data_IF_599296367227
#
_entry.id   IF_599296367227
#
_cell.length_a   1.000
_cell.length_b   1.000
_cell.length_c   1.000
_cell.angle_alpha   90.00
_cell.angle_beta   90.00
_cell.angle_gamma   90.00
#
_symmetry.space_group_name_H-M   'P 1'
#
loop_
_entity.id
_entity.type
_entity.pdbx_description
1 polymer ?
#
# COMPACT_ATOMS: atom_id res chain seq x y z
N UNK A 1 -31.34 -7.30 -4.02
CA UNK A 1 -30.80 -6.90 -2.47
C UNK A 1 -30.02 -7.24 -2.53
N UNK A 2 -29.09 -5.81 -2.23
CA UNK A 2 -27.73 -6.41 -2.11
C UNK A 2 -27.89 -6.06 -0.23
N UNK A 3 -27.25 -6.42 0.34
CA UNK A 3 -27.10 -6.58 1.54
C UNK A 3 -25.48 -5.58 2.14
N UNK A 4 -25.69 -4.55 2.34
CA UNK A 4 -24.77 -3.59 2.53
C UNK A 4 -24.34 -4.22 4.16
N UNK A 5 -23.37 -4.69 4.30
CA UNK A 5 -22.74 -4.89 5.64
C UNK A 5 -22.60 -3.83 6.16
N UNK A 6 -22.96 -3.62 7.07
CA UNK A 6 -22.60 -2.48 8.16
C UNK A 6 -20.99 -2.47 8.44
N UNK A 7 -20.15 -1.44 8.28
CA UNK A 7 -19.00 -1.37 8.57
C UNK A 7 -18.82 -1.46 9.97
N UNK A 8 -18.16 -3.11 10.16
CA UNK A 8 -17.60 -3.12 11.10
C UNK A 8 -16.25 -2.28 11.97
N UNK A 9 -16.39 -1.13 12.97
CA UNK A 9 -15.25 -1.05 13.86
C UNK A 9 -15.19 -1.78 14.83
N UNK A 10 -14.09 -2.72 14.53
CA UNK A 10 -13.75 -3.65 16.16
C UNK A 10 -12.73 -3.08 16.73
N UNK A 11 -12.41 -3.20 17.90
CA UNK A 11 -11.20 -3.17 19.00
C UNK A 11 -10.46 -4.45 18.73
N UNK A 12 -9.09 -4.33 18.57
CA UNK A 12 -8.28 -5.28 17.83
C UNK A 12 -7.16 -5.09 19.43
N UNK A 13 -6.86 -6.20 19.32
CA UNK A 13 -5.62 -6.56 20.85
C UNK A 13 -4.64 -6.34 19.93
N UNK A 14 -3.41 -5.17 20.49
CA UNK A 14 -2.06 -5.47 20.66
C UNK A 14 -1.49 -6.42 19.27
N UNK A 15 -1.60 -7.50 20.06
CA UNK A 15 -0.64 -9.09 19.93
C UNK A 15 -1.81 -9.04 18.52
N UNK A 16 -2.87 -9.17 18.24
CA UNK A 16 -3.83 -9.52 16.92
C UNK A 16 -3.37 -9.21 15.81
N UNK A 17 -3.25 -7.52 15.32
CA UNK A 17 -2.88 -6.67 14.32
C UNK A 17 -2.27 -7.29 13.43
N UNK A 18 -1.33 -7.45 13.31
CA UNK A 18 -0.42 -7.95 12.19
C UNK A 18 -1.21 -8.98 11.58
N UNK A 19 -1.34 -10.13 12.36
CA UNK A 19 -2.33 -11.66 11.98
C UNK A 19 -4.09 -11.11 11.20
N UNK A 20 -4.39 -9.99 11.71
CA UNK A 20 -5.64 -9.93 11.22
C UNK A 20 -5.46 -8.98 10.13
N UNK A 21 -4.34 -8.19 9.70
CA UNK A 21 -3.63 -7.62 8.91
C UNK A 21 -3.21 -8.62 7.75
N UNK A 22 -2.64 -9.77 7.78
CA UNK A 22 -2.07 -10.75 7.21
C UNK A 22 -3.56 -11.28 6.47
N UNK A 23 -4.42 -11.59 7.57
CA UNK A 23 -5.59 -12.54 6.87
C UNK A 23 -6.51 -11.69 5.92
N UNK A 24 -6.85 -10.15 6.06
CA UNK A 24 -7.57 -9.27 5.45
C UNK A 24 -6.57 -9.25 3.83
N UNK A 25 -5.63 -9.43 3.77
CA UNK A 25 -4.75 -8.98 2.67
C UNK A 25 -4.52 -10.71 1.91
N UNK A 26 -4.34 -11.62 2.51
CA UNK A 26 -5.02 -12.89 1.96
C UNK A 26 -5.96 -13.45 1.38
N UNK A 27 -7.35 -12.52 2.11
CA UNK A 27 -8.43 -13.22 1.61
C UNK A 27 -8.82 -12.10 0.43
N UNK A 28 -8.35 -10.72 0.08
CA UNK A 28 -8.17 -10.39 -1.12
C UNK A 28 -7.71 -11.03 -2.42
N UNK A 29 -6.08 -11.31 -2.26
CA UNK A 29 -5.45 -12.04 -2.93
C UNK A 29 -6.25 -13.71 -3.18
N UNK A 30 -7.08 -14.23 -2.36
CA UNK A 30 -7.91 -15.53 -2.61
C UNK A 30 -9.26 -15.30 -3.65
N UNK A 31 -9.86 -13.71 -3.68
CA UNK A 31 -10.77 -13.35 -4.47
C UNK A 31 -10.56 -13.00 -6.18
N UNK A 32 -9.55 -12.21 -5.60
CA UNK A 32 -8.79 -10.84 -6.63
C UNK A 32 -8.15 -12.14 -8.08
N UNK A 33 -8.72 -11.74 -9.07
CA UNK A 33 -8.10 -12.92 -10.24
C UNK A 33 -7.37 -12.23 -11.09
N UNK A 34 -7.91 -10.25 -10.89
CA UNK A 34 -7.26 -9.37 -12.50
C UNK A 34 -5.94 -8.70 -11.26
N UNK A 35 -4.86 -7.74 -11.83
CA UNK A 35 -4.15 -7.16 -11.51
C UNK A 35 -5.02 -5.23 -11.20
N UNK A 36 -4.50 -5.37 -9.76
CA UNK A 36 -5.48 -4.23 -9.27
C UNK A 36 -4.25 -3.49 -8.34
N UNK A 37 -4.29 -2.12 -8.32
CA UNK A 37 -3.14 -0.83 -7.49
C UNK A 37 -3.52 -1.46 -5.80
N UNK A 38 -2.60 -1.56 -5.44
CA UNK A 38 -2.72 -1.74 -3.63
C UNK A 38 -2.08 -0.08 -3.44
N UNK A 39 -3.00 0.57 -2.38
CA UNK A 39 -2.73 1.96 -2.19
C UNK A 39 -2.69 1.71 -0.93
N UNK A 40 -1.30 2.68 -0.31
CA UNK A 40 -1.12 2.45 1.25
C UNK A 40 -0.81 4.06 1.90
N UNK A 41 -1.58 4.37 2.94
CA UNK A 41 -1.47 5.23 4.07
C UNK A 41 -0.89 4.89 4.90
N UNK A 42 0.71 5.17 5.11
CA UNK A 42 1.39 4.45 6.54
C UNK A 42 1.98 5.24 7.58
N UNK A 43 2.17 5.14 8.58
CA UNK A 43 3.13 6.06 9.03
C UNK A 43 4.23 6.25 9.15
N UNK A 44 4.95 4.93 8.91
CA UNK A 44 6.41 4.51 8.46
C UNK A 44 6.40 3.22 7.87
N UNK A 45 7.64 2.72 7.19
CA UNK A 45 7.94 2.01 7.08
C UNK A 45 8.01 0.70 7.67
N UNK A 46 7.55 0.68 9.04
CA UNK A 46 7.87 -0.08 10.38
C UNK A 46 6.30 -0.88 10.25
N UNK A 47 4.91 0.18 10.23
CA UNK A 47 4.11 0.17 10.38
C UNK A 47 3.45 -1.41 9.39
N UNK A 48 2.50 -1.99 10.52
CA UNK A 48 2.31 -3.14 10.52
C UNK A 48 1.37 -3.45 9.29
N UNK A 49 0.53 -2.43 8.48
CA UNK A 49 0.13 -2.59 7.01
C UNK A 49 1.20 -3.09 6.05
N UNK A 50 2.26 -2.22 6.30
CA UNK A 50 3.30 -2.34 5.58
C UNK A 50 3.98 -3.50 5.37
N UNK A 51 4.27 -4.44 6.44
CA UNK A 51 4.73 -4.93 6.54
C UNK A 51 3.77 -6.43 6.46
N UNK A 52 2.48 -6.29 6.45
CA UNK A 52 1.38 -7.12 5.64
C UNK A 52 1.63 -7.62 4.65
N UNK A 53 1.71 -6.27 3.55
CA UNK A 53 2.20 -5.74 1.83
C UNK A 53 3.08 -6.72 1.61
N UNK A 54 4.09 -6.37 2.45
CA UNK A 54 5.59 -7.16 2.36
C UNK A 54 5.45 -8.65 2.35
N UNK A 55 4.94 -9.44 3.22
CA UNK A 55 4.95 -10.75 3.25
C UNK A 55 3.93 -11.41 2.16
N UNK A 56 3.02 -10.62 1.66
CA UNK A 56 2.57 -10.97 0.81
C UNK A 56 2.83 -10.84 -0.75
N UNK A 57 3.91 -10.02 -0.74
CA UNK A 57 4.71 -9.70 -2.01
C UNK A 57 5.06 -10.96 -3.13
N UNK A 58 5.28 -12.06 -2.74
CA UNK A 58 4.73 -12.80 -3.55
C UNK A 58 3.80 -13.13 -4.49
N UNK A 59 2.50 -12.64 -4.08
CA UNK A 59 1.37 -13.14 -4.47
C UNK A 59 1.28 -11.52 -5.29
N UNK A 60 1.57 -10.48 -4.70
CA UNK A 60 1.28 -8.95 -5.18
C UNK A 60 2.17 -8.88 -6.84
N UNK A 61 3.55 -9.72 -6.84
CA UNK A 61 3.87 -10.04 -8.02
C UNK A 61 3.46 -10.75 -8.83
N UNK A 62 2.52 -12.04 -8.66
CA UNK A 62 2.43 -13.08 -9.42
C UNK A 62 1.38 -12.61 -10.38
N UNK A 63 -0.13 -11.36 -9.17
CA UNK A 63 -1.12 -10.95 -9.96
C UNK A 63 -0.38 -9.98 -10.87
N UNK A 64 0.79 -8.80 -10.73
CA UNK A 64 1.41 -7.57 -11.45
C UNK A 64 0.21 -6.59 -10.99
N UNK A 65 0.43 -6.47 -9.63
CA UNK A 65 -0.12 -5.38 -8.80
C UNK A 65 0.87 -4.15 -8.69
N UNK A 66 0.75 -3.18 -8.88
CA UNK A 66 1.17 -1.71 -8.66
C UNK A 66 1.74 -1.45 -6.90
N UNK A 67 2.14 -1.45 -6.40
CA UNK A 67 1.92 -0.67 -4.66
C UNK A 67 2.26 1.19 -4.48
N UNK A 68 1.85 1.86 -4.33
CA UNK A 68 2.26 3.21 -3.93
C UNK A 68 1.62 3.30 -2.52
N UNK A 69 3.10 3.66 -1.88
CA UNK A 69 2.84 4.11 -0.32
C UNK A 69 2.72 5.61 -0.11
N UNK A 70 2.18 5.80 0.76
CA UNK A 70 2.33 7.51 1.52
C UNK A 70 3.04 7.38 2.49
N UNK A 71 4.35 7.95 3.37
CA UNK A 71 4.99 7.73 4.39
C UNK A 71 4.18 9.09 4.98
N UNK A 72 3.97 8.47 6.20
CA UNK A 72 3.87 10.20 6.80
C UNK A 72 4.65 10.64 7.60
N UNK A 73 5.76 9.51 8.30
CA UNK A 73 7.34 9.84 8.73
C UNK A 73 7.69 9.12 8.09
N UNK A 74 9.14 9.88 7.34
CA UNK A 74 9.88 9.09 6.67
C UNK A 74 11.58 9.85 6.91
N UNK A 75 12.13 8.85 7.32
CA UNK A 75 13.65 9.63 7.42
C UNK A 75 14.49 9.03 6.24
N UNK A 76 14.82 10.30 5.71
CA UNK A 76 15.02 9.87 4.12
C UNK A 76 16.92 9.04 4.18
N UNK A 77 17.24 9.89 5.15
CA UNK A 77 19.17 9.22 5.78
C UNK A 77 18.66 8.00 6.41
N UNK A 78 17.95 7.13 6.75
CA UNK A 78 18.05 6.04 7.07
C UNK A 78 17.24 4.90 6.35
N UNK A 79 16.13 5.02 4.78
CA UNK A 79 15.79 4.67 4.33
C UNK A 79 17.12 4.63 2.85
N UNK A 80 17.15 3.24 2.67
CA UNK A 80 18.24 2.34 1.76
C UNK A 80 18.12 2.84 0.42
N UNK A 81 19.20 3.39 -0.41
CA UNK A 81 18.75 4.12 -1.59
C UNK A 81 18.13 2.28 -2.26
N UNK A 82 18.24 1.27 -2.13
CA UNK A 82 18.16 -0.19 -2.42
C UNK A 82 16.63 -0.52 -1.79
N UNK A 83 15.91 0.44 -0.93
CA UNK A 83 14.90 0.00 -0.46
C UNK A 83 13.75 -0.42 -1.25
N UNK A 84 12.66 -1.52 -1.38
CA UNK A 84 12.28 -2.10 -2.11
C UNK A 84 10.71 -2.62 -0.75
N UNK A 85 10.04 -2.53 -1.05
CA UNK A 85 8.96 -3.44 0.02
C UNK A 85 8.82 -5.12 -0.74
N UNK A 86 9.79 -5.68 -1.71
CA UNK A 86 9.81 -7.12 -1.87
C UNK A 86 11.04 -7.00 -1.89
N UNK A 87 11.92 -6.54 -1.31
CA UNK A 87 13.41 -7.05 -1.02
C UNK A 87 14.04 -7.33 -2.51
N UNK A 88 14.25 -8.78 -2.54
CA UNK A 88 14.95 -9.11 -4.14
C UNK A 88 14.20 -9.88 -4.97
N UNK A 89 12.36 -9.71 -4.77
CA UNK A 89 11.13 -9.71 -5.71
C UNK A 89 11.03 -8.76 -5.58
N UNK A 90 10.60 -8.16 -7.83
CA UNK A 90 10.91 -7.24 -8.41
C UNK A 90 9.41 -7.06 -8.49
N UNK A 91 8.85 -5.99 -7.44
CA UNK A 91 7.35 -5.20 -7.74
C UNK A 91 7.51 -3.65 -8.12
N UNK A 92 6.31 -3.37 -9.05
CA UNK A 92 6.32 -1.90 -8.84
C UNK A 92 5.87 -1.47 -7.66
N UNK A 93 6.82 -0.54 -7.30
CA UNK A 93 6.50 0.33 -5.97
C UNK A 93 6.72 1.61 -6.01
N UNK A 94 5.99 2.55 -6.01
CA UNK A 94 6.46 3.93 -6.01
C UNK A 94 6.20 4.35 -4.11
N UNK A 95 7.00 5.05 -3.46
CA UNK A 95 7.26 5.51 -2.12
C UNK A 95 7.52 6.76 -2.04
N UNK A 96 6.75 7.69 -1.23
CA UNK A 96 6.25 9.23 -1.31
C UNK A 96 6.37 9.48 0.11
N UNK A 97 7.01 10.78 0.42
CA UNK A 97 6.38 11.21 1.74
C UNK A 97 5.76 12.61 1.77
N UNK A 98 4.93 12.60 2.52
CA UNK A 98 3.75 13.18 2.45
C UNK A 98 4.12 14.91 2.66
N UNK A 99 5.20 14.97 3.27
CA UNK A 99 5.96 16.05 4.36
C UNK A 99 5.28 16.85 5.08
N UNK A 100 3.80 16.61 5.03
CA UNK A 100 3.15 17.39 6.05
C UNK A 100 3.06 16.67 7.86
N UNK A 101 3.20 17.06 8.77
CA UNK A 101 3.02 16.18 9.89
C UNK A 101 1.61 16.42 10.47
N UNK A 102 0.62 16.97 10.01
CA UNK A 102 -0.84 16.70 10.22
C UNK A 102 -1.39 15.63 9.86
N UNK A 103 -0.70 14.82 8.85
CA UNK A 103 -1.05 13.59 8.77
C UNK A 103 -0.96 12.51 10.17
N UNK A 104 -0.36 12.87 10.64
CA UNK A 104 0.18 12.33 11.81
C UNK A 104 -1.34 11.84 12.98
N UNK A 105 -2.36 13.13 12.33
CA UNK A 105 -3.81 13.20 13.08
C UNK A 105 -4.28 11.96 12.36
N UNK A 106 -3.98 12.01 11.08
CA UNK A 106 -4.71 10.83 10.15
C UNK A 106 -4.66 9.41 10.62
N UNK A 107 -5.51 8.85 10.05
CA UNK A 107 -5.58 7.34 9.90
C UNK A 107 -4.65 6.46 8.90
N UNK A 108 -3.96 5.39 9.27
CA UNK A 108 -3.57 4.15 8.20
C UNK A 108 -4.40 3.97 7.68
N UNK A 109 -4.30 3.50 6.16
CA UNK A 109 -5.50 3.22 5.09
C UNK A 109 -4.46 2.34 4.50
N UNK A 110 -5.37 1.49 4.09
CA UNK A 110 -4.87 0.27 2.51
C UNK A 110 -6.33 0.38 2.05
N UNK A 111 -6.07 0.80 0.90
CA UNK A 111 -7.08 0.18 -0.21
C UNK A 111 -6.13 -1.37 -1.65
N UNK A 112 -7.63 -1.64 -1.44
CA UNK A 112 -6.96 -3.21 -2.84
C UNK A 112 -7.95 -3.14 -3.43
N UNK A 113 -7.90 -2.93 -4.71
CA UNK A 113 -8.88 -3.04 -5.87
C UNK A 113 -9.66 -1.69 -5.49
N UNK A 114 -10.74 -2.31 -6.28
CA UNK A 114 -12.30 -1.46 -5.97
C UNK A 114 -13.40 -1.69 -4.59
N UNK A 115 -13.03 -2.44 -3.87
CA UNK A 115 -13.81 -2.90 -2.69
C UNK A 115 -13.40 -3.25 -1.48
N UNK A 116 -11.97 -3.58 -1.26
CA UNK A 116 -11.30 -3.79 -0.46
C UNK A 116 -10.65 -2.53 0.26
N UNK A 117 -11.23 -2.17 1.64
CA UNK A 117 -10.64 -0.81 2.52
C UNK A 117 -10.39 -1.44 3.80
N UNK A 118 -9.17 -1.03 4.50
CA UNK A 118 -8.92 -1.03 6.08
C UNK A 118 -8.54 0.06 6.31
N UNK A 119 -8.80 0.75 7.21
CA UNK A 119 -8.35 2.03 8.52
C UNK A 119 -8.16 1.76 9.50
N UNK A 120 -7.06 2.03 9.67
CA UNK A 120 -6.40 1.97 11.08
C UNK A 120 -6.61 3.00 11.93
N UNK A 121 -6.47 2.39 13.61
CA UNK A 121 -6.36 3.78 14.14
C UNK A 121 -5.64 4.79 13.71
N UNK A 122 -5.46 6.29 14.73
CA UNK A 122 -4.55 7.27 14.37
C UNK A 122 -3.19 6.98 14.07
N UNK A 123 -2.38 7.77 14.03
CA UNK A 123 -1.22 7.60 13.49
C UNK A 123 -0.21 8.48 14.42
N UNK A 124 -1.04 8.70 15.21
CA UNK A 124 -0.58 9.44 16.74
C UNK A 124 -0.65 8.38 17.73
N UNK A 125 -1.43 7.35 17.73
CA UNK A 125 -1.39 6.49 18.81
C UNK A 125 -0.33 5.46 18.66
N UNK A 126 0.60 5.34 19.83
CA UNK A 126 1.60 4.00 19.66
C UNK A 126 0.96 2.60 19.46
N UNK A 127 1.23 1.88 18.18
CA UNK A 127 0.73 0.66 18.13
C UNK A 127 1.24 -0.32 18.93
N UNK A 128 2.02 -0.08 19.64
CA UNK A 128 2.95 -1.10 20.43
C UNK A 128 2.26 -0.74 22.04
N UNK A 129 1.74 0.03 22.06
CA UNK A 129 1.39 0.56 23.64
C UNK A 129 -0.27 0.67 23.87
N UNK A 130 -1.12 0.25 22.98
CA UNK A 130 -2.88 0.09 23.11
C UNK A 130 -3.11 -0.57 22.28
N UNK A 131 -4.34 -1.25 22.54
CA UNK A 131 -5.40 -1.51 21.69
C UNK A 131 -5.73 -0.61 20.51
N UNK A 132 -5.96 -1.24 19.15
CA UNK A 132 -6.34 -0.27 18.44
C UNK A 132 -7.95 -0.31 17.76
N UNK A 133 -8.28 0.70 17.26
CA UNK A 133 -9.64 0.75 16.48
C UNK A 133 -9.41 0.93 15.25
N UNK A 134 -10.08 -0.50 14.49
CA UNK A 134 -10.08 -0.74 13.46
C UNK A 134 -11.38 -0.95 12.72
N UNK A 135 -11.04 -0.65 10.95
CA UNK A 135 -12.26 -0.78 10.47
C UNK A 135 -11.77 -1.80 9.18
N UNK A 136 -12.47 -2.98 8.99
CA UNK A 136 -12.24 -3.71 7.77
C UNK A 136 -13.47 -3.98 6.69
N UNK A 137 -13.34 -3.05 5.16
CA UNK A 137 -14.18 -3.03 4.45
C UNK A 137 -14.16 -4.17 3.35
N UNK A 138 -14.73 -5.02 2.95
CA UNK A 138 -15.02 -6.22 2.08
C UNK A 138 -15.92 -6.15 0.89
N UNK A 139 -15.64 -5.71 -0.18
CA UNK A 139 -16.80 -5.72 -0.97
C UNK A 139 -17.46 -4.43 -0.57
N UNK A 140 -16.93 -3.67 -0.33
CA UNK A 140 -17.49 -2.40 -0.36
C UNK A 140 -17.34 -1.24 -1.27
N UNK A 141 -18.04 -1.02 -1.99
CA UNK A 141 -17.08 -0.45 -3.34
C UNK A 141 -17.60 1.42 -3.09
N UNK A 142 -18.62 1.79 -2.09
CA UNK A 142 -18.46 3.09 -1.95
C UNK A 142 -17.26 3.46 -0.58
N UNK A 143 -16.96 2.55 0.47
CA UNK A 143 -15.79 3.28 1.49
C UNK A 143 -14.08 3.06 0.38
N UNK A 144 -14.43 1.51 -0.14
CA UNK A 144 -12.44 2.13 -1.20
C UNK A 144 -12.70 3.09 -2.31
N UNK A 145 -13.51 3.29 -2.59
CA UNK A 145 -13.45 4.39 -3.49
C UNK A 145 -13.46 6.01 -2.87
N UNK A 146 -13.90 6.01 -2.14
CA UNK A 146 -14.06 7.27 -1.12
C UNK A 146 -12.19 7.42 -0.40
N UNK A 147 -11.95 6.21 -0.05
CA UNK A 147 -10.42 6.18 0.37
C UNK A 147 -9.45 6.63 -0.45
N UNK A 148 -10.02 5.65 -2.10
CA UNK A 148 -8.91 6.50 -3.38
C UNK A 148 -9.13 7.13 -3.68
N UNK A 149 -10.28 8.08 -3.54
CA UNK A 149 -10.35 9.60 -3.95
C UNK A 149 -8.96 10.27 -2.71
N UNK A 150 -9.12 9.99 -1.60
CA UNK A 150 -8.30 10.68 -0.21
C UNK A 150 -7.18 10.50 -0.53
N UNK A 151 -6.53 8.96 -0.82
CA UNK A 151 -5.23 8.50 -1.08
C UNK A 151 -4.38 9.32 -2.53
N UNK A 152 -5.18 10.01 -3.50
CA UNK A 152 -4.91 10.41 -4.55
C UNK A 152 -4.96 11.90 -4.71
N UNK A 153 -5.63 12.61 -3.90
CA UNK A 153 -5.62 13.68 -3.77
C UNK A 153 -3.98 14.21 -2.68
N UNK A 154 -4.12 13.14 -1.65
CA UNK A 154 -2.52 12.86 -1.01
C UNK A 154 -1.32 12.17 -1.65
N UNK A 155 -1.79 11.59 -2.84
CA UNK A 155 -0.86 11.49 -3.37
C UNK A 155 0.44 12.35 -4.45
N UNK A 156 -0.70 13.16 -4.74
CA UNK A 156 -0.56 14.63 -5.70
C UNK A 156 0.48 15.57 -5.21
N UNK A 157 0.09 15.91 -4.04
CA UNK A 157 0.85 16.25 -2.62
C UNK A 157 2.12 15.92 -2.19
N UNK A 158 2.26 14.86 -2.40
CA UNK A 158 3.22 14.16 -1.89
C UNK A 158 4.92 14.03 -2.45
N UNK A 159 6.06 14.22 -1.95
CA UNK A 159 7.09 14.21 -2.95
C UNK A 159 7.83 12.44 -3.09
N UNK A 160 8.19 12.41 -4.05
CA UNK A 160 9.01 11.16 -4.16
C UNK A 160 9.81 11.01 -3.51
N UNK A 161 9.93 9.44 -2.79
CA UNK A 161 11.31 9.01 -1.72
C UNK A 161 12.37 8.62 -2.31
N UNK A 162 12.22 7.69 -3.10
CA UNK A 162 13.51 6.78 -3.90
C UNK A 162 13.01 7.85 -5.46
N UNK A 163 14.46 7.76 -6.06
CA UNK A 163 14.50 8.03 -7.29
C UNK A 163 13.85 7.13 -8.40
N UNK A 164 12.86 8.09 -9.36
CA UNK A 164 12.56 7.04 -10.21
C UNK A 164 13.27 6.45 -10.83
N UNK A 165 13.58 5.03 -10.60
CA UNK A 165 14.49 4.65 -11.86
C UNK A 165 13.51 4.31 -13.04
N UNK A 166 14.43 5.20 -14.23
CA UNK A 166 13.49 5.24 -15.57
C UNK A 166 13.27 3.86 -15.81
N UNK A 167 12.03 3.41 -16.64
CA UNK A 167 11.82 2.16 -17.11
C UNK A 167 12.58 1.24 -17.73
N UNK A 168 13.31 -0.03 -17.97
CA UNK A 168 14.25 -0.64 -18.21
C UNK A 168 14.00 -0.16 -20.08
N UNK A 169 15.21 0.53 -20.35
CA UNK A 169 15.25 0.56 -21.66
C UNK A 169 15.14 -0.72 -22.41
N UNK A 170 13.82 -0.37 -23.57
CA UNK A 170 13.03 -1.31 -24.02
C UNK A 170 13.66 -1.67 -25.14
N UNK A 171 13.63 -3.20 -25.23
CA UNK A 171 14.86 -4.04 -26.30
C UNK A 171 15.47 -2.59 -27.94
N UNK A 172 16.84 -2.62 -27.62
CA UNK A 172 17.27 -1.65 -28.55
C UNK A 172 17.02 -2.25 -29.67
N UNK A 173 16.26 -2.31 -31.04
CA UNK A 173 15.93 -2.74 -32.46
C UNK A 173 17.11 -2.45 -32.64
N UNK A 174 17.99 -4.07 -32.61
CA UNK A 174 19.19 -4.33 -33.72
C UNK A 174 18.85 -4.75 -34.79
N UNK A 175 17.60 -3.66 -35.41
CA UNK A 175 17.43 -4.31 -37.01
C UNK A 175 17.84 -3.16 -38.03
N UNK A 176 18.90 -2.17 -37.59
CA UNK A 176 19.66 -0.93 -38.71
C UNK A 176 20.48 -1.26 -39.23
N UNK A 177 21.77 -2.37 -38.46
CA UNK A 177 22.78 -3.03 -38.83
C UNK A 177 23.22 -4.16 -40.25
N UNK A 178 22.01 -4.39 -40.81
CA UNK A 178 22.04 -5.00 -42.14
C UNK A 178 21.56 -4.79 -43.52
N UNK A 179 22.07 -3.22 -43.54
CA UNK A 179 21.83 -2.60 -45.15
C UNK A 179 23.15 -2.07 -45.73
N UNK A 180 23.79 -2.45 -46.14
CA UNK A 180 25.20 -1.60 -46.09
C UNK A 180 26.54 -3.07 -46.79
N UNK A 181 26.22 -3.64 -47.67
CA UNK A 181 27.13 -4.72 -48.63
C UNK A 181 26.53 -4.26 -49.85
#
# INVERSE_FOLDING_TARGET
MRFSYPLRMSVIKRGDKEQKLAAFVATYFAQQRDAQDILLIARSIDSPVVKAIAAAVPRVAAVGCAVRIILAQADREALPESWSIGGSVPVDCELRWAKNRRLLEAHEQLVMGSDFCWTGDSMRRDPAKCDAYETFAEGDHLVATTARTSFERLWAASEPLLPQFPPPAGPIDSAAAARGA
#
